data_IF_696401666942
#
_entry.id   IF_696401666942
#
_cell.length_a   1.000
_cell.length_b   1.000
_cell.length_c   1.000
_cell.angle_alpha   90.00
_cell.angle_beta   90.00
_cell.angle_gamma   90.00
#
_symmetry.space_group_name_H-M   'P 1'
#
loop_
_entity.id
_entity.type
_entity.pdbx_description
1 polymer ?
#
# COMPACT_ATOMS: atom_id res chain seq x y z
N UNK A 1 -6.78 -8.68 21.26
CA UNK A 1 -6.19 -7.06 21.29
C UNK A 1 -4.91 -7.21 20.51
N UNK A 2 -3.84 -8.07 20.60
CA UNK A 2 -2.27 -7.69 20.87
C UNK A 2 -2.26 -7.85 18.98
N UNK A 3 -2.79 -8.85 18.78
CA UNK A 3 -2.83 -9.31 17.16
C UNK A 3 -3.12 -8.22 16.11
N UNK A 4 -4.11 -7.94 16.59
CA UNK A 4 -4.81 -6.97 15.37
C UNK A 4 -4.26 -5.23 15.86
N UNK A 5 -3.58 -4.66 16.32
CA UNK A 5 -2.63 -4.13 16.43
C UNK A 5 -0.86 -3.64 16.18
N UNK A 6 -0.53 -5.39 15.95
CA UNK A 6 0.31 -5.70 15.34
C UNK A 6 0.46 -5.81 14.04
N UNK A 7 -0.67 -6.41 13.33
CA UNK A 7 -1.23 -6.22 12.03
C UNK A 7 -1.36 -4.64 11.20
N UNK A 8 -2.16 -4.15 12.04
CA UNK A 8 -2.37 -2.76 12.08
C UNK A 8 -0.29 -1.96 11.71
N UNK A 9 -0.45 -2.04 12.79
CA UNK A 9 1.18 -1.54 12.32
C UNK A 9 2.35 -2.55 11.04
N UNK A 10 2.17 -3.65 11.16
CA UNK A 10 2.56 -4.17 10.03
C UNK A 10 2.18 -3.84 8.43
N UNK A 11 0.93 -3.77 8.09
CA UNK A 11 0.24 -3.08 6.67
C UNK A 11 1.23 -1.46 6.63
N UNK A 12 0.69 -0.48 7.33
CA UNK A 12 1.40 0.38 7.21
C UNK A 12 3.22 0.46 7.46
N UNK A 13 4.03 0.18 8.08
CA UNK A 13 5.33 -0.51 8.33
C UNK A 13 5.54 -0.91 6.69
N UNK A 14 5.11 -1.88 6.07
CA UNK A 14 5.42 -2.17 4.39
C UNK A 14 5.01 -1.04 3.48
N UNK A 15 3.38 -0.29 3.56
CA UNK A 15 3.33 0.57 2.89
C UNK A 15 4.78 2.03 2.79
N UNK A 16 4.78 2.43 4.17
CA UNK A 16 6.09 3.10 4.29
C UNK A 16 7.30 2.82 3.71
N UNK A 17 7.99 1.24 3.50
CA UNK A 17 8.91 0.92 3.29
C UNK A 17 8.70 0.72 1.59
N UNK A 18 7.49 0.34 1.17
CA UNK A 18 7.15 0.62 -0.30
C UNK A 18 8.02 1.90 -1.46
N UNK A 19 7.11 3.03 -0.09
CA UNK A 19 7.52 4.56 -0.51
C UNK A 19 8.95 4.79 -0.46
N UNK A 20 9.47 4.16 0.12
CA UNK A 20 11.01 4.61 0.60
C UNK A 20 11.81 3.46 -1.06
N UNK A 21 11.47 2.86 -1.27
CA UNK A 21 12.33 2.16 -2.12
C UNK A 21 11.37 2.49 -3.57
N UNK A 22 9.99 3.34 -3.62
CA UNK A 22 9.91 3.89 -4.88
C UNK A 22 10.46 5.28 -5.47
N UNK A 23 10.71 6.06 -3.50
CA UNK A 23 11.23 6.88 -3.58
C UNK A 23 12.88 7.01 -4.58
N UNK A 24 13.47 6.19 -3.93
CA UNK A 24 15.10 5.82 -4.79
C UNK A 24 15.02 5.03 -6.20
N UNK A 25 14.21 3.71 -6.59
CA UNK A 25 13.65 3.99 -7.71
C UNK A 25 13.39 4.72 -9.00
N UNK A 26 12.39 5.62 -8.59
CA UNK A 26 12.07 6.69 -9.43
C UNK A 26 13.13 7.33 -9.78
N UNK A 27 13.89 7.99 -8.94
CA UNK A 27 15.10 8.55 -9.49
C UNK A 27 15.73 8.26 -10.98
N UNK A 28 15.44 7.02 -11.52
CA UNK A 28 15.75 6.77 -12.63
C UNK A 28 14.73 6.38 -13.67
N UNK A 29 13.90 6.86 -13.28
CA UNK A 29 12.36 6.52 -13.91
C UNK A 29 12.33 7.68 -14.85
N UNK A 30 11.26 7.55 -16.03
CA UNK A 30 10.68 8.34 -16.78
C UNK A 30 9.76 9.38 -15.90
N UNK A 31 10.07 10.65 -15.74
CA UNK A 31 9.37 11.84 -15.19
C UNK A 31 7.67 11.36 -14.86
N UNK A 32 7.20 11.20 -15.57
CA UNK A 32 5.69 11.22 -15.75
C UNK A 32 5.18 10.06 -14.91
N UNK A 33 6.06 8.89 -15.03
CA UNK A 33 6.01 7.72 -14.24
C UNK A 33 6.56 7.41 -12.53
N UNK A 34 7.74 8.04 -12.29
CA UNK A 34 8.33 8.41 -11.08
C UNK A 34 7.26 9.46 -10.20
N UNK A 35 6.50 10.70 -10.95
CA UNK A 35 5.52 11.42 -10.24
C UNK A 35 4.36 10.40 -9.51
N UNK A 36 3.83 9.48 -10.78
CA UNK A 36 2.61 9.34 -10.41
C UNK A 36 3.02 7.92 -9.30
N UNK A 37 4.02 7.10 -9.61
CA UNK A 37 4.27 6.38 -8.70
C UNK A 37 4.55 6.73 -7.00
N UNK A 38 5.42 7.82 -7.17
CA UNK A 38 5.43 8.44 -5.31
C UNK A 38 3.98 8.77 -5.01
N UNK A 39 3.18 9.61 -6.13
CA UNK A 39 1.82 9.83 -5.45
C UNK A 39 0.83 8.91 -5.32
N UNK A 40 1.41 7.81 -5.99
CA UNK A 40 0.32 6.80 -5.25
C UNK A 40 0.82 6.02 -4.52
N UNK A 41 1.93 5.96 -3.47
CA UNK A 41 2.74 5.29 -2.48
C UNK A 41 2.54 6.09 -1.60
N UNK A 42 2.57 7.67 -1.45
CA UNK A 42 2.10 8.69 -0.59
C UNK A 42 0.31 8.18 -0.67
N UNK A 43 -0.69 8.76 -1.13
CA UNK A 43 -1.95 7.71 -1.56
C UNK A 43 -2.24 6.32 -0.65
N UNK A 44 -1.50 5.69 -0.77
CA UNK A 44 -1.50 4.12 0.15
C UNK A 44 -1.66 4.43 1.12
N UNK A 45 -0.18 5.50 2.08
CA UNK A 45 0.03 5.19 3.06
C UNK A 45 -0.84 6.24 4.19
N UNK A 46 -1.01 7.62 3.30
CA UNK A 46 -2.63 9.10 3.80
C UNK A 46 -3.97 7.95 3.88
N UNK A 47 -4.28 6.71 3.25
CA UNK A 47 -5.35 6.08 3.69
C UNK A 47 -5.89 5.12 4.00
N UNK A 48 -4.30 4.36 4.82
CA UNK A 48 -3.84 3.60 5.71
C UNK A 48 -4.23 4.04 7.40
N UNK A 49 -3.44 5.35 7.04
CA UNK A 49 -3.36 6.18 8.26
C UNK A 49 -4.56 6.70 8.55
N UNK A 50 -5.43 7.39 7.58
CA UNK A 50 -6.75 7.06 7.91
C UNK A 50 -7.39 6.46 8.37
N UNK A 51 -7.30 4.85 7.60
CA UNK A 51 -8.53 3.85 7.82
C UNK A 51 -8.32 3.60 9.42
N UNK A 52 -6.64 3.60 10.39
CA UNK A 52 -6.31 3.25 11.68
C UNK A 52 -7.18 4.70 12.59
N UNK A 53 -7.80 5.52 12.09
CA UNK A 53 -8.31 6.05 13.10
C UNK A 53 -9.52 6.04 13.05
N UNK A 54 -10.18 5.04 12.63
CA UNK A 54 -11.19 4.70 12.85
C UNK A 54 -11.22 3.12 13.29
N UNK A 55 -12.59 3.10 14.04
CA UNK A 55 -12.99 1.35 14.90
C UNK A 55 -12.78 0.38 14.16
N UNK A 56 -12.31 -0.69 14.71
CA UNK A 56 -11.68 -1.77 13.76
C UNK A 56 -12.87 -2.75 13.17
N UNK A 57 -14.35 -2.10 13.45
CA UNK A 57 -15.32 -3.05 12.64
C UNK A 57 -15.99 -2.09 11.99
N UNK A 58 -15.42 -1.14 11.81
CA UNK A 58 -16.49 0.27 11.04
C UNK A 58 -16.35 0.00 9.84
N UNK A 59 -17.59 0.41 8.91
CA UNK A 59 -17.76 0.79 7.29
C UNK A 59 -16.87 1.50 7.13
N UNK A 60 -16.18 2.69 7.56
CA UNK A 60 -15.54 3.38 7.23
C UNK A 60 -14.41 2.78 7.20
N UNK A 61 -13.68 2.41 8.00
CA UNK A 61 -12.80 1.51 7.98
C UNK A 61 -12.17 0.46 7.05
N UNK A 62 -13.31 0.18 6.50
CA UNK A 62 -13.27 -0.87 5.42
C UNK A 62 -13.56 -0.53 3.95
N UNK A 63 -14.15 0.86 4.22
CA UNK A 63 -13.61 1.57 2.96
C UNK A 63 -12.48 1.98 2.43
N UNK A 64 -11.99 2.60 3.58
CA UNK A 64 -10.31 3.60 3.68
C UNK A 64 -9.91 2.43 3.09
N UNK A 65 -9.66 1.21 4.25
CA UNK A 65 -8.64 0.02 3.51
C UNK A 65 -8.91 -0.60 2.07
N UNK A 66 -10.31 -0.50 1.75
CA UNK A 66 -10.11 -0.83 0.12
C UNK A 66 -9.64 0.09 -1.03
N UNK A 67 -9.66 1.55 -0.64
CA UNK A 67 -9.52 2.38 -1.09
C UNK A 67 -7.66 2.33 -1.25
N UNK A 68 -7.53 1.56 -0.17
CA UNK A 68 -6.08 1.68 -0.16
C UNK A 68 -5.48 0.57 -1.27
N UNK A 69 -6.15 -0.36 -1.03
CA UNK A 69 -5.48 -1.73 -1.96
C UNK A 69 -6.04 -1.25 -3.49
N UNK A 70 -6.75 -0.14 -3.50
CA UNK A 70 -6.98 0.55 -5.08
C UNK A 70 -5.38 1.31 -5.33
N UNK A 71 -5.16 1.95 -4.64
CA UNK A 71 -4.30 2.91 -4.65
C UNK A 71 -3.15 2.04 -5.13
N UNK A 72 -2.62 0.79 -4.36
CA UNK A 72 -2.03 -0.39 -4.02
C UNK A 72 -1.64 -0.66 -5.68
N UNK A 73 -2.88 -1.36 -5.95
CA UNK A 73 -3.08 -2.28 -7.25
C UNK A 73 -2.58 -0.92 -8.52
N UNK A 74 -2.82 0.31 -8.33
CA UNK A 74 -2.30 1.56 -9.18
C UNK A 74 -0.83 1.69 -9.51
N UNK A 75 -0.22 1.22 -8.52
CA UNK A 75 1.11 1.43 -8.05
C UNK A 75 1.77 0.51 -8.25
N UNK A 76 0.84 -1.17 -8.25
CA UNK A 76 1.72 -2.41 -8.74
C UNK A 76 1.78 -2.15 -10.09
N UNK A 77 0.87 -1.52 -10.56
CA UNK A 77 0.67 -1.47 -12.55
C UNK A 77 1.73 -0.46 -12.93
N UNK A 78 2.15 0.98 -12.49
CA UNK A 78 2.67 1.80 -12.88
C UNK A 78 4.22 0.98 -12.58
N UNK A 79 4.48 -0.10 -11.53
CA UNK A 79 5.83 -0.89 -11.53
C UNK A 79 6.15 -1.44 -12.68
N UNK A 80 4.90 -2.36 -13.08
CA UNK A 80 5.40 -3.17 -13.81
C UNK A 80 5.48 -2.14 -15.39
N UNK A 81 5.03 -1.18 -15.87
CA UNK A 81 5.43 -0.27 -16.88
C UNK A 81 6.24 0.31 -16.82
N UNK A 82 7.09 0.53 -15.31
CA UNK A 82 9.10 0.81 -15.13
C UNK A 82 9.45 -0.20 -15.45
N UNK A 83 8.77 -1.45 -15.27
CA UNK A 83 9.75 -2.86 -15.50
C UNK A 83 9.68 -2.53 -17.22
N UNK A 84 8.73 -2.44 -17.97
CA UNK A 84 8.68 -2.77 -19.34
C UNK A 84 9.60 -1.42 -20.02
N UNK A 85 9.56 -0.59 -19.56
CA UNK A 85 10.62 0.30 -19.91
C UNK A 85 12.24 -0.48 -19.10
N UNK A 86 12.57 -1.07 -18.44
CA UNK A 86 13.54 -1.67 -17.89
C UNK A 86 14.22 -0.57 -16.85
N UNK A 87 13.75 0.06 -16.20
CA UNK A 87 14.51 1.09 -15.35
C UNK A 87 13.55 0.74 -14.01
N UNK A 88 13.31 -0.47 -13.78
CA UNK A 88 12.68 -0.96 -12.41
C UNK A 88 14.02 -1.52 -11.11
N UNK A 89 13.78 -1.13 -10.64
CA UNK A 89 14.86 -1.59 -9.46
C UNK A 89 14.01 -2.99 -8.76
N UNK A 90 14.88 -4.14 -8.25
CA UNK A 90 13.74 -5.51 -8.15
C UNK A 90 13.48 -5.33 -6.61
N UNK A 91 14.01 -4.64 -5.63
CA UNK A 91 13.36 -4.06 -4.40
C UNK A 91 12.36 -3.63 -4.53
N UNK A 92 12.04 -2.66 -5.65
CA UNK A 92 10.71 -1.32 -5.50
C UNK A 92 9.61 -2.83 -5.61
N UNK A 93 9.47 -3.66 -6.93
CA UNK A 93 8.25 -4.81 -6.67
C UNK A 93 8.07 -5.41 -5.29
N UNK A 94 9.45 -5.58 -5.18
CA UNK A 94 9.23 -6.55 -4.03
C UNK A 94 8.58 -6.08 -2.67
N UNK A 95 8.73 -4.84 -2.18
CA UNK A 95 8.25 -4.07 -1.14
C UNK A 95 6.68 -4.13 -1.36
N UNK A 96 6.16 -3.56 -2.67
CA UNK A 96 4.74 -3.41 -3.55
C UNK A 96 4.22 -4.36 -3.23
N UNK A 97 4.82 -5.59 -3.16
CA UNK A 97 3.85 -6.64 -3.71
C UNK A 97 3.85 -7.34 -2.27
N UNK A 98 4.94 -7.34 -1.16
CA UNK A 98 4.58 -7.20 -0.02
C UNK A 98 3.80 -6.13 0.84
N UNK A 99 3.59 -4.88 0.69
CA UNK A 99 2.74 -3.88 0.96
C UNK A 99 1.08 -4.47 0.79
N UNK A 100 1.32 -5.04 -0.80
CA UNK A 100 -0.55 -5.44 -1.26
C UNK A 100 -0.97 -6.41 -0.56
N UNK A 101 0.50 -7.72 -0.16
CA UNK A 101 0.03 -8.48 0.41
C UNK A 101 -0.79 -8.09 1.95
N UNK A 102 0.06 -7.52 2.61
CA UNK A 102 -0.54 -6.98 3.72
C UNK A 102 -1.30 -6.12 4.17
N UNK A 103 -1.25 -5.26 3.54
CA UNK A 103 -3.42 -4.51 2.90
C UNK A 103 -4.27 -5.56 2.99
N UNK A 104 -3.90 -6.28 1.84
CA UNK A 104 -5.25 -7.30 1.87
C UNK A 104 -5.38 -8.60 3.03
N UNK A 105 -4.49 -8.93 3.78
CA UNK A 105 -4.60 -9.61 5.16
C UNK A 105 -5.54 -8.58 6.14
N UNK A 106 -5.15 -7.18 6.38
CA UNK A 106 -5.86 -6.11 7.10
C UNK A 106 -6.82 -6.03 6.49
N UNK A 107 -7.59 -5.69 5.35
CA UNK A 107 -8.88 -5.30 5.04
C UNK A 107 -9.39 -6.48 5.63
N UNK A 108 -9.32 -8.04 4.93
CA UNK A 108 -9.85 -9.03 5.33
C UNK A 108 -9.72 -9.53 6.72
N UNK A 109 -9.31 -9.11 7.38
CA UNK A 109 -9.09 -9.17 9.01
C UNK A 109 -10.38 -8.17 9.65
N UNK A 110 -10.23 -7.44 8.75
CA UNK A 110 -11.58 -6.06 9.23
C UNK A 110 -12.93 -6.41 8.39
N UNK A 111 -12.85 -7.55 7.71
CA UNK A 111 -14.24 -7.99 6.56
C UNK A 111 -14.69 -8.93 7.96
N UNK A 112 -13.79 -9.79 8.44
CA UNK A 112 -14.33 -10.95 9.16
C UNK A 112 -14.81 -10.11 10.36
N UNK A 113 -14.87 -9.28 11.07
CA UNK A 113 -14.91 -9.03 12.60
C UNK A 113 -16.08 -8.18 12.15
N UNK A 114 -17.25 -8.79 11.22
CA UNK A 114 -18.37 -7.96 10.86
C UNK A 114 -19.55 -8.86 11.02
N UNK A 115 -18.81 -10.32 10.98
CA UNK A 115 -20.25 -11.52 11.44
C UNK A 115 -20.43 -11.94 12.69
N UNK A 116 -19.93 -11.66 13.70
CA UNK A 116 -19.90 -12.13 15.14
C UNK A 116 -21.01 -10.83 16.30
#
# INVERSE_FOLDING_TARGET
MQVEELERSAALAAAQRAHEEIIRASIQWPVDIAKEARRRAEDVISTISSALEHDATSVARRRSLRGALVYALELATICDVAQAHGVLVLDSLRCTSRMLSMLSLTYHAAAIGDDT
#
